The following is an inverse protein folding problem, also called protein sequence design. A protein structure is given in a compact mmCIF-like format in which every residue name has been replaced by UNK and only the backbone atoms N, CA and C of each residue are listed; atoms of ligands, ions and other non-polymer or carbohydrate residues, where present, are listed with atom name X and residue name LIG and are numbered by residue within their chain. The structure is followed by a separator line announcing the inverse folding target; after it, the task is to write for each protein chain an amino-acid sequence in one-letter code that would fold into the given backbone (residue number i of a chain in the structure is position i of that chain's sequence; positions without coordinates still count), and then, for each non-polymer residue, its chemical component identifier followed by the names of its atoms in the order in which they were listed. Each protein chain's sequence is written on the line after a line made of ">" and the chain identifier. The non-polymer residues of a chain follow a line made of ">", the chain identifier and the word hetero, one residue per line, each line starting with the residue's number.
data_IF_173667007439
#
_entry.id   IF_173667007439
#
_cell.length_a   1.000
_cell.length_b   1.000
_cell.length_c   1.000
_cell.angle_alpha   90.00
_cell.angle_beta   90.00
_cell.angle_gamma   90.00
#
_symmetry.space_group_name_H-M   'P 1'
#
loop_
_entity.id
_entity.type
_entity.pdbx_description
1 polymer ?
#
# COMPACT_ATOMS: atom_id res chain seq x y z
N UNK A 1 -4.32 -23.14 -6.25
CA UNK A 1 -3.94 -22.15 -5.50
C UNK A 1 -2.88 -22.20 -3.95
N UNK A 2 -2.77 -21.10 -3.16
CA UNK A 2 -1.92 -21.12 -1.73
C UNK A 2 -2.41 -22.33 -0.58
N UNK A 3 -2.11 -23.05 -0.71
CA UNK A 3 -2.48 -23.64 0.96
C UNK A 3 -2.40 -22.56 2.20
N UNK A 4 -2.82 -23.11 3.27
CA UNK A 4 -2.51 -22.45 4.73
C UNK A 4 -1.05 -22.57 5.22
N UNK A 5 -0.67 -23.90 4.74
CA UNK A 5 0.74 -24.52 4.86
C UNK A 5 1.49 -23.33 4.06
N UNK A 6 1.40 -23.23 3.20
CA UNK A 6 2.37 -22.88 2.12
C UNK A 6 2.52 -21.26 2.26
N UNK A 7 1.91 -20.50 2.75
CA UNK A 7 1.93 -19.06 2.90
C UNK A 7 3.08 -19.12 4.11
N UNK A 8 4.50 -17.83 3.75
CA UNK A 8 5.40 -17.51 3.98
C UNK A 8 5.28 -15.77 4.25
N UNK A 9 4.63 -15.34 3.40
CA UNK A 9 4.66 -13.85 3.48
C UNK A 9 3.82 -13.10 4.10
N UNK A 10 3.49 -12.42 4.47
CA UNK A 10 2.45 -11.29 4.63
C UNK A 10 2.35 -10.48 4.58
N UNK A 11 1.57 -9.27 3.28
CA UNK A 11 1.56 -7.65 3.63
C UNK A 11 0.68 -7.22 4.00
N UNK A 12 0.65 -6.82 5.29
CA UNK A 12 -0.17 -6.40 6.30
C UNK A 12 -0.53 -4.71 6.24
N UNK A 13 -1.50 -4.30 6.27
CA UNK A 13 -2.13 -2.79 6.84
C UNK A 13 -2.57 -2.92 8.18
N UNK A 14 -1.59 -2.13 8.66
CA UNK A 14 -2.37 -1.86 10.44
C UNK A 14 -3.05 -1.13 10.76
N UNK A 15 -3.28 -0.37 10.23
CA UNK A 15 -4.12 1.03 10.38
C UNK A 15 -4.71 1.55 8.77
N UNK A 16 -5.55 1.93 8.74
CA UNK A 16 -6.30 2.72 7.65
C UNK A 16 -6.11 4.07 7.33
N UNK A 17 -5.28 4.79 8.72
CA UNK A 17 -5.27 6.27 8.74
C UNK A 17 -3.71 6.83 8.49
N UNK A 18 -3.86 7.91 7.97
CA UNK A 18 -2.59 8.45 7.00
C UNK A 18 -2.74 9.76 8.17
N UNK A 19 -1.65 10.53 8.19
CA UNK A 19 -0.98 11.91 8.24
C UNK A 19 -1.25 12.80 6.94
N UNK A 20 -0.56 11.82 5.69
CA UNK A 20 -0.03 12.58 4.62
C UNK A 20 -1.58 12.56 3.64
N UNK A 21 -1.55 13.27 2.55
CA UNK A 21 -2.54 13.63 1.92
C UNK A 21 -1.97 13.88 -0.14
N UNK A 22 -1.11 12.41 -0.07
CA UNK A 22 -0.28 12.38 -1.42
C UNK A 22 -1.73 12.19 -2.72
N UNK A 23 -1.61 12.83 -3.23
CA UNK A 23 -2.34 13.16 -4.70
C UNK A 23 -3.19 11.86 -4.94
N UNK A 24 -2.12 10.88 -5.49
CA UNK A 24 -2.46 9.65 -6.33
C UNK A 24 -2.64 8.51 -5.18
N UNK A 25 -2.56 8.69 -3.87
CA UNK A 25 -2.95 8.10 -2.94
C UNK A 25 -4.69 7.61 -3.19
N UNK A 26 -4.96 6.27 -2.71
CA UNK A 26 -6.55 5.60 -3.22
C UNK A 26 -7.38 5.73 -2.03
N UNK A 27 -6.74 6.62 -0.67
CA UNK A 27 -7.47 7.41 0.31
C UNK A 27 -7.48 8.74 0.12
N UNK A 28 -6.91 9.20 -0.88
CA UNK A 28 -7.47 10.74 -1.38
C UNK A 28 -7.83 10.92 -2.68
N UNK A 29 -8.91 11.53 -2.48
CA UNK A 29 -9.01 12.83 -4.42
C UNK A 29 -8.30 13.50 -3.97
N UNK A 30 -6.96 13.26 -5.16
CA UNK A 30 -6.15 14.23 -5.16
C UNK A 30 -5.75 15.13 -4.44
N UNK A 31 -5.74 14.52 -2.95
CA UNK A 31 -4.87 14.82 -2.40
C UNK A 31 -5.91 15.33 -0.99
N UNK A 32 -6.97 15.82 -1.35
CA UNK A 32 -8.25 16.56 -0.26
C UNK A 32 -8.95 15.44 0.28
N UNK A 33 -10.48 14.69 -0.33
CA UNK A 33 -10.98 14.50 0.67
C UNK A 33 -10.41 13.03 0.71
N UNK A 34 -10.91 12.56 1.96
CA UNK A 34 -10.79 10.83 2.35
C UNK A 34 -12.26 10.45 1.11
N UNK A 35 -11.54 9.35 0.81
CA UNK A 35 -12.46 8.44 0.25
C UNK A 35 -13.50 7.81 1.10
N UNK A 36 -14.56 7.99 1.02
CA UNK A 36 -15.52 7.46 2.13
C UNK A 36 -16.24 5.51 1.84
N UNK A 37 -15.63 5.56 1.07
CA UNK A 37 -15.56 3.78 0.54
C UNK A 37 -15.09 2.71 1.93
N UNK A 38 -13.85 3.19 2.53
CA UNK A 38 -13.82 2.27 3.27
C UNK A 38 -13.00 2.35 5.04
N UNK A 39 -13.48 1.42 6.15
CA UNK A 39 -13.74 1.69 6.92
C UNK A 39 -12.72 2.64 7.30
N UNK A 40 -12.34 3.26 8.23
CA UNK A 40 -11.40 4.32 9.71
C UNK A 40 -10.74 4.06 10.76
N UNK A 41 -9.99 2.87 10.79
CA UNK A 41 -9.85 1.98 11.37
C UNK A 41 -7.76 1.58 12.08
N UNK A 42 -8.09 1.42 13.11
CA UNK A 42 -6.58 0.49 13.41
C UNK A 42 -6.86 -1.18 14.11
N UNK A 43 -6.01 -2.19 13.53
CA UNK A 43 -5.89 -2.85 14.43
C UNK A 43 -5.12 -3.02 15.35
N UNK A 44 -6.47 -3.95 16.59
CA UNK A 44 -5.72 -3.41 17.89
C UNK A 44 -4.48 -4.64 17.97
N UNK A 45 -3.60 -4.78 19.05
CA UNK A 45 -2.58 -6.11 19.70
C UNK A 45 -3.53 -7.07 19.87
N UNK A 46 -4.74 -7.53 20.80
CA UNK A 46 -5.77 -8.43 20.52
C UNK A 46 -6.15 -8.74 19.28
N UNK A 47 -6.40 -8.25 18.29
CA UNK A 47 -6.77 -8.07 16.92
C UNK A 47 -5.63 -8.96 16.24
N UNK A 48 -4.86 -8.81 16.48
CA UNK A 48 -3.12 -8.61 16.03
C UNK A 48 -3.09 -10.35 15.98
N UNK A 49 -3.07 -10.30 17.85
CA UNK A 49 -2.92 -11.75 18.55
C UNK A 49 -4.03 -12.65 18.26
N UNK A 50 -5.29 -12.81 17.68
CA UNK A 50 -6.12 -13.10 17.05
C UNK A 50 -5.77 -13.74 15.77
N UNK A 51 -5.76 -13.21 15.30
CA UNK A 51 -5.28 -13.76 13.45
C UNK A 51 -3.84 -14.31 13.68
N UNK A 52 -2.68 -13.37 13.62
CA UNK A 52 -1.31 -13.75 13.75
C UNK A 52 -0.86 -14.54 15.33
N UNK A 53 -1.34 -15.93 15.02
CA UNK A 53 -1.38 -17.00 16.03
C UNK A 53 0.40 -17.22 16.16
N UNK A 54 0.87 -18.03 17.48
CA UNK A 54 2.38 -17.99 17.60
C UNK A 54 2.46 -19.51 16.74
N UNK A 55 1.62 -20.61 16.11
CA UNK A 55 2.12 -21.27 15.04
C UNK A 55 2.12 -20.57 13.62
N UNK A 56 1.12 -19.64 13.19
CA UNK A 56 1.36 -19.00 11.86
C UNK A 56 2.34 -18.09 11.66
N UNK A 57 2.36 -17.08 12.86
CA UNK A 57 4.14 -16.64 12.75
C UNK A 57 5.10 -17.55 12.60
N UNK A 58 5.43 -18.50 13.03
CA UNK A 58 6.60 -19.65 13.22
C UNK A 58 6.39 -20.09 11.81
N UNK A 59 5.51 -19.74 11.31
CA UNK A 59 5.60 -20.79 9.71
C UNK A 59 6.05 -19.48 8.77
N UNK A 60 5.61 -17.77 9.06
CA UNK A 60 6.15 -16.96 7.97
C UNK A 60 7.59 -16.65 8.05
N UNK A 61 8.14 -16.38 7.10
CA UNK A 61 9.21 -15.75 6.53
C UNK A 61 9.26 -14.20 6.57
N UNK A 62 8.51 -13.51 6.41
CA UNK A 62 8.62 -11.95 6.46
C UNK A 62 7.11 -11.74 6.54
N UNK A 63 7.40 -10.62 7.16
CA UNK A 63 5.51 -9.42 7.54
C UNK A 63 6.30 -8.14 6.59
N UNK A 64 5.47 -7.63 5.67
CA UNK A 64 5.92 -6.03 5.19
C UNK A 64 4.63 -5.55 5.70
N UNK A 65 4.86 -4.40 6.54
CA UNK A 65 3.53 -3.60 6.78
C UNK A 65 3.79 -2.74 5.95
N UNK A 66 2.78 -2.55 5.43
CA UNK A 66 2.17 -1.07 4.20
C UNK A 66 1.15 -1.22 4.23
N UNK A 67 0.40 -0.03 4.32
CA UNK A 67 -0.86 0.06 4.30
C UNK A 67 -1.40 0.13 2.46
N UNK A 68 -2.55 0.09 2.15
CA UNK A 68 -3.10 0.35 1.04
C UNK A 68 -3.92 2.08 1.12
N UNK A 69 -4.05 1.64 2.65
CA UNK A 69 -4.93 3.44 2.81
C UNK A 69 -3.92 4.02 4.16
N UNK A 70 -3.25 3.23 4.58
CA UNK A 70 -3.09 3.89 6.00
C UNK A 70 -1.29 4.44 5.82
N UNK A 71 -1.15 4.41 7.39
CA UNK A 71 0.44 4.45 7.29
C UNK A 71 0.67 4.20 8.64
N UNK A 72 1.86 3.13 8.83
CA UNK A 72 2.53 2.11 10.40
C UNK A 72 2.62 3.59 11.50
N UNK A 73 2.75 4.64 11.09
CA UNK A 73 3.37 5.49 12.17
C UNK A 73 2.19 6.48 12.88
N UNK A 74 0.66 6.31 12.26
CA UNK A 74 -0.61 6.22 12.71
C UNK A 74 -1.43 5.08 13.36
N UNK A 75 -0.94 4.13 13.74
CA UNK A 75 -1.19 3.03 13.69
C UNK A 75 -1.39 3.05 15.64
N UNK A 76 -2.08 2.93 16.49
CA UNK A 76 -2.39 2.99 18.02
C UNK A 76 -1.41 1.77 18.88
N UNK A 77 -1.21 0.62 18.23
CA UNK A 77 -0.84 -0.34 18.83
C UNK A 77 -0.07 -0.97 17.70
N UNK A 78 0.94 -0.11 16.79
CA UNK A 78 1.60 -0.45 15.76
C UNK A 78 2.78 -0.97 16.28
N UNK A 79 3.94 -0.54 17.38
CA UNK A 79 5.12 -0.75 17.85
C UNK A 79 4.78 -1.95 19.01
N UNK A 80 3.61 -2.25 19.36
CA UNK A 80 2.98 -3.73 20.57
C UNK A 80 2.74 -4.74 19.40
N UNK A 81 2.31 -4.59 18.54
CA UNK A 81 2.08 -5.50 17.11
C UNK A 81 3.34 -6.23 16.63
N UNK A 82 4.30 -4.94 16.29
CA UNK A 82 5.58 -5.39 15.99
C UNK A 82 6.49 -6.30 16.54
N UNK A 83 6.75 -5.99 18.23
CA UNK A 83 7.28 -6.65 19.47
C UNK A 83 6.64 -7.93 19.96
N UNK A 84 4.81 -8.31 19.47
CA UNK A 84 4.39 -9.41 19.26
C UNK A 84 5.44 -10.32 18.49
N UNK A 85 5.07 -10.26 16.94
CA UNK A 85 5.23 -10.56 15.90
C UNK A 85 7.17 -11.25 16.23
N UNK A 86 7.95 -10.04 16.57
CA UNK A 86 9.49 -10.30 16.76
C UNK A 86 9.34 -11.64 17.90
N UNK A 87 8.38 -11.25 18.93
CA UNK A 87 8.66 -12.08 19.80
C UNK A 87 8.52 -13.64 19.64
N UNK A 88 7.16 -14.01 19.20
CA UNK A 88 6.64 -14.86 18.39
C UNK A 88 7.51 -15.58 17.48
N UNK A 89 8.36 -15.31 16.55
CA UNK A 89 9.03 -15.35 15.83
C UNK A 89 10.33 -14.73 15.57
N UNK A 90 11.34 -14.68 16.97
CA UNK A 90 12.92 -14.54 16.48
C UNK A 90 13.11 -14.31 15.16
N UNK A 91 13.16 -15.27 13.98
CA UNK A 91 13.67 -14.89 12.41
C UNK A 91 12.93 -14.46 11.65
N UNK A 92 11.96 -14.11 11.68
CA UNK A 92 10.95 -12.93 10.90
C UNK A 92 11.63 -12.08 10.46
N UNK A 93 11.68 -11.58 9.29
CA UNK A 93 11.87 -10.43 8.39
C UNK A 93 10.92 -9.38 8.61
N UNK A 94 11.10 -8.36 9.28
CA UNK A 94 9.93 -7.57 9.85
C UNK A 94 10.17 -6.12 8.81
N UNK A 95 9.62 -5.93 7.80
CA UNK A 95 9.36 -4.77 7.05
C UNK A 95 8.88 -3.55 7.39
N UNK A 96 9.05 -2.52 7.17
CA UNK A 96 8.06 -1.35 7.57
C UNK A 96 8.54 -0.24 6.30
N UNK A 97 6.87 0.15 5.76
CA UNK A 97 7.38 1.10 4.85
C UNK A 97 6.15 2.20 5.11
N UNK A 98 6.79 3.03 5.53
CA UNK A 98 6.33 4.41 6.02
C UNK A 98 6.11 5.94 5.81
N UNK A 99 5.77 6.94 5.75
CA UNK A 99 6.37 8.22 5.41
C UNK A 99 6.93 8.90 6.77
N UNK A 100 7.31 8.11 7.90
CA UNK A 100 7.49 8.45 8.96
C UNK A 100 7.93 9.66 9.66
N UNK A 101 6.28 10.77 9.20
CA UNK A 101 6.42 12.00 9.68
C UNK A 101 5.39 12.06 10.89
N UNK A 102 6.06 11.47 11.80
CA UNK A 102 5.27 11.37 13.37
C UNK A 102 6.09 10.59 14.32
N UNK A 103 5.91 10.44 15.43
CA UNK A 103 6.12 9.56 16.67
C UNK A 103 7.18 9.48 17.00
N UNK A 104 7.79 10.46 17.06
CA UNK A 104 9.77 10.18 17.41
C UNK A 104 10.04 9.26 18.11
N UNK A 105 9.37 8.39 19.27
CA UNK A 105 10.01 8.01 20.16
C UNK A 105 10.10 6.33 20.12
N UNK A 106 9.23 5.83 18.86
CA UNK A 106 9.57 4.36 18.39
C UNK A 106 10.66 4.00 17.76
N UNK A 107 11.71 5.20 17.20
CA UNK A 107 12.25 4.54 15.99
C UNK A 107 13.98 4.04 16.65
N UNK A 108 14.38 4.10 17.90
CA UNK A 108 15.32 3.68 18.60
C UNK A 108 14.65 1.66 19.04
N UNK A 109 13.63 1.96 19.26
CA UNK A 109 12.53 0.38 19.55
C UNK A 109 12.76 -0.58 18.23
N UNK A 110 12.22 0.16 17.24
CA UNK A 110 12.23 -0.58 16.04
C UNK A 110 13.19 -1.26 15.54
N UNK A 111 14.65 -0.25 15.96
CA UNK A 111 16.24 -0.61 15.39
C UNK A 111 16.70 -1.49 16.54
N UNK A 112 16.00 -1.98 17.73
CA UNK A 112 16.77 -2.71 18.19
C UNK A 112 15.89 -4.53 18.52
N UNK A 113 14.46 -4.13 17.57
CA UNK A 113 13.57 -5.49 17.34
C UNK A 113 14.26 -6.30 15.90
N UNK A 114 15.40 -5.34 15.69
CA UNK A 114 15.83 -5.99 13.97
C UNK A 114 15.27 -5.43 12.45
N UNK A 115 14.27 -4.76 12.93
CA UNK A 115 13.05 -4.10 11.76
C UNK A 115 13.77 -3.77 10.79
N UNK A 116 13.56 -3.80 9.86
CA UNK A 116 14.14 -2.51 7.79
C UNK A 116 12.76 -2.17 7.93
N UNK A 117 12.93 -0.56 7.85
CA UNK A 117 12.43 0.49 7.67
C UNK A 117 12.62 1.43 6.48
N UNK A 118 11.48 1.08 5.40
CA UNK A 118 11.32 2.24 4.53
C UNK A 118 10.88 3.41 4.45
N UNK A 119 11.94 4.26 4.76
CA UNK A 119 11.24 5.76 4.99
C UNK A 119 11.10 6.62 3.04
N UNK A 120 9.80 6.70 3.09
CA UNK A 120 9.05 7.43 2.10
C UNK A 120 9.47 8.55 2.01
N UNK A 121 10.57 8.84 0.95
CA UNK A 121 11.41 9.86 0.68
C UNK A 121 11.05 10.43 -0.77
N UNK A 122 10.25 11.34 -1.23
CA UNK A 122 10.15 11.40 -2.72
C UNK A 122 10.96 13.11 -3.11
N UNK A 123 12.31 13.34 -2.67
CA UNK A 123 12.34 14.29 -3.19
C UNK A 123 13.76 15.08 -1.90
N UNK A 124 14.23 16.15 -2.26
CA UNK A 124 14.65 16.77 -1.08
C UNK A 124 13.58 17.62 -0.34
N UNK A 125 13.85 18.88 0.57
CA UNK A 125 13.02 19.20 1.38
C UNK A 125 12.28 20.39 0.55
N UNK A 126 12.79 20.55 -0.74
CA UNK A 126 11.67 21.48 -1.66
C UNK A 126 11.16 20.96 -2.07
N UNK A 127 11.14 19.30 -2.61
CA UNK A 127 10.02 18.71 -3.64
C UNK A 127 9.53 17.65 -3.15
N UNK A 128 9.86 17.09 -1.96
CA UNK A 128 8.91 16.42 -0.95
C UNK A 128 7.56 16.25 -0.60
N UNK A 129 7.22 17.78 -0.41
CA UNK A 129 5.78 17.93 -0.33
C UNK A 129 5.09 18.22 -1.56
N UNK A 130 5.51 17.89 -2.48
CA UNK A 130 4.90 18.30 -3.61
C UNK A 130 3.94 17.31 -3.96
N UNK A 131 4.73 15.95 -3.31
CA UNK A 131 3.97 14.60 -3.61
C UNK A 131 3.03 14.56 -1.93
N UNK A 132 4.40 14.02 -1.00
CA UNK A 132 4.20 13.83 0.11
C UNK A 132 3.56 15.13 1.26
N UNK A 133 2.32 15.72 0.42
CA UNK A 133 1.51 16.49 1.51
C UNK A 133 1.30 16.34 2.78
N UNK A 134 1.50 17.21 3.53
CA UNK A 134 1.03 17.33 5.07
C UNK A 134 2.43 16.36 6.02
N UNK A 135 3.21 16.02 5.06
CA UNK A 135 4.63 15.69 5.82
C UNK A 135 5.81 16.50 6.25
N UNK A 136 6.33 16.48 7.17
CA UNK A 136 7.55 17.08 7.65
C UNK A 136 8.83 16.62 7.31
N UNK A 137 9.91 17.17 5.99
CA UNK A 137 10.79 16.33 5.32
C UNK A 137 11.87 15.81 6.99
N UNK A 138 12.19 17.43 7.62
CA UNK A 138 13.20 17.74 8.46
C UNK A 138 12.58 17.03 9.98
N UNK A 139 11.38 16.64 10.32
CA UNK A 139 10.86 15.57 11.27
C UNK A 139 11.31 14.11 10.93
N UNK A 140 10.86 13.85 9.14
CA UNK A 140 11.38 12.05 8.77
C UNK A 140 12.74 12.32 8.96
N UNK A 141 13.90 13.22 8.42
CA UNK A 141 15.24 12.84 8.68
C UNK A 141 15.70 13.09 9.91
N UNK A 142 15.12 13.52 11.06
CA UNK A 142 15.34 13.19 12.33
C UNK A 142 15.47 11.85 12.77
N UNK A 143 13.86 11.49 12.34
CA UNK A 143 13.42 10.02 12.76
C UNK A 143 14.47 9.11 12.26
N UNK A 144 14.66 8.99 10.88
CA UNK A 144 15.91 8.21 10.43
C UNK A 144 17.55 8.19 11.08
N UNK A 145 17.51 9.48 11.58
CA UNK A 145 18.87 9.73 12.38
C UNK A 145 18.89 8.68 13.57
N UNK A 146 17.66 8.97 14.01
CA UNK A 146 17.52 8.19 15.38
C UNK A 146 17.76 6.66 15.22
N UNK A 147 16.59 6.29 14.13
CA UNK A 147 16.90 5.11 13.60
C UNK A 147 18.19 4.32 13.36
N UNK A 148 18.98 5.05 12.61
CA UNK A 148 19.89 4.78 11.90
C UNK A 148 21.33 4.48 13.35
N UNK A 149 20.97 5.51 13.95
CA UNK A 149 22.09 5.72 15.46
C UNK A 149 21.70 4.51 16.70
N UNK A 150 20.96 4.22 16.52
CA UNK A 150 20.56 2.78 17.01
C UNK A 150 20.76 1.59 15.68
N UNK A 151 21.20 1.55 14.90
CA UNK A 151 21.68 0.48 14.45
C UNK A 151 20.54 -0.23 13.73
N UNK A 152 19.92 0.26 13.24
CA UNK A 152 18.61 0.27 12.06
C UNK A 152 19.00 -0.04 11.19
N UNK A 153 18.28 -0.71 10.08
CA UNK A 153 18.50 -1.17 8.97
C UNK A 153 17.32 -0.19 7.94
N UNK A 154 17.59 0.90 7.35
CA UNK A 154 17.16 1.97 7.29
C UNK A 154 17.36 2.06 5.21
N UNK A 155 16.26 1.54 4.50
CA UNK A 155 16.25 2.02 3.18
C UNK A 155 15.40 3.61 3.07
N UNK A 156 16.12 4.50 2.06
CA UNK A 156 15.54 5.82 1.45
C UNK A 156 14.87 4.91 0.36
N UNK A 157 13.30 5.09 0.19
CA UNK A 157 12.59 4.49 -1.16
C UNK A 157 11.80 5.70 -1.83
N UNK A 158 12.63 6.15 -2.51
CA UNK A 158 11.59 7.14 -3.26
C UNK A 158 10.97 6.59 -4.47
N UNK A 159 9.78 7.35 -4.75
CA UNK A 159 8.75 7.61 -6.47
C UNK A 159 9.44 8.52 -7.11
N UNK A 160 10.20 8.15 -8.11
CA UNK A 160 10.53 9.31 -9.24
C UNK A 160 9.21 9.66 -10.00
N UNK A 161 9.54 10.99 -9.90
CA UNK A 161 8.52 12.02 -10.66
C UNK A 161 9.49 12.96 -11.59
N UNK A 162 9.01 13.49 -12.79
CA UNK A 162 9.11 14.69 -13.25
C UNK A 162 10.29 15.90 -12.39
N UNK A 163 9.25 16.16 -11.47
CA UNK A 163 9.53 17.17 -10.42
C UNK A 163 10.51 17.15 -9.45
N UNK A 164 11.44 15.76 -9.16
CA UNK A 164 12.30 15.59 -8.42
C UNK A 164 13.07 14.58 -9.35
N UNK A 165 13.02 14.73 -10.49
CA UNK A 165 14.48 13.39 -10.85
C UNK A 165 15.46 14.06 -11.01
N UNK A 166 15.89 15.20 -10.97
CA UNK A 166 16.58 16.09 -10.92
C UNK A 166 17.56 15.95 -9.71
N UNK A 167 17.17 15.31 -8.43
CA UNK A 167 17.14 15.68 -7.45
C UNK A 167 18.13 14.12 -6.90
N UNK A 168 17.42 13.07 -7.76
CA UNK A 168 18.04 11.51 -7.42
C UNK A 168 19.07 11.42 -7.27
N UNK A 169 20.37 11.83 -7.43
CA UNK A 169 21.83 12.03 -6.87
C UNK A 169 21.88 12.85 -5.78
N UNK A 170 21.61 14.14 -5.48
CA UNK A 170 21.30 14.95 -4.31
C UNK A 170 21.10 13.53 -2.85
N UNK A 171 20.14 12.96 -3.20
CA UNK A 171 19.55 12.52 -2.53
C UNK A 171 19.68 11.26 -2.18
N UNK A 172 20.77 10.21 -3.06
CA UNK A 172 21.47 9.44 -2.96
C UNK A 172 22.81 9.76 -2.24
N UNK A 173 23.49 11.43 -2.24
CA UNK A 173 24.52 11.48 -1.49
C UNK A 173 23.73 11.67 0.11
N UNK A 174 22.81 12.65 0.15
CA UNK A 174 22.46 12.86 1.40
C UNK A 174 22.00 11.33 2.08
N UNK A 175 21.54 10.52 1.45
CA UNK A 175 21.40 9.05 1.93
C UNK A 175 22.78 8.38 2.54
N UNK A 176 23.80 8.57 1.98
CA UNK A 176 24.65 7.69 1.98
C UNK A 176 25.71 8.81 3.36
N UNK A 177 25.45 10.03 3.36
CA UNK A 177 25.83 10.90 4.26
C UNK A 177 24.86 10.49 5.50
N UNK A 178 23.76 10.47 5.71
CA UNK A 178 22.95 9.77 6.78
C UNK A 178 23.46 8.42 7.40
N UNK A 179 23.67 7.52 6.60
CA UNK A 179 23.57 6.17 6.81
C UNK A 179 22.83 4.75 6.36
N UNK A 180 22.14 5.86 5.40
CA UNK A 180 21.38 4.55 4.67
C UNK A 180 21.37 3.50 4.45
N UNK A 181 21.41 2.45 4.53
CA UNK A 181 22.30 0.86 3.99
C UNK A 181 21.82 0.98 2.35
N UNK A 182 20.27 1.29 2.31
CA UNK A 182 19.94 1.16 0.82
C UNK A 182 19.27 2.95 0.25
N UNK A 183 19.31 3.22 -0.88
CA UNK A 183 18.81 3.99 -1.57
C UNK A 183 18.39 3.45 -2.73
N UNK A 184 16.79 3.05 -2.67
CA UNK A 184 15.69 3.01 -4.21
C UNK A 184 14.85 3.91 -4.74
N UNK A 185 15.08 3.66 -5.79
CA UNK A 185 14.01 4.71 -6.09
C UNK A 185 12.91 4.11 -7.70
N UNK A 186 11.59 3.87 -7.59
CA UNK A 186 11.12 3.48 -8.52
C UNK A 186 10.45 4.66 -9.47
N UNK A 187 10.31 4.33 -10.32
CA UNK A 187 8.97 4.65 -11.56
C UNK A 187 7.53 4.62 -11.39
N UNK A 188 6.96 4.77 -10.54
CA UNK A 188 5.49 4.48 -10.78
C UNK A 188 4.53 4.48 -11.47
N UNK A 189 4.70 5.15 -12.79
CA UNK A 189 3.85 5.66 -13.51
C UNK A 189 2.44 6.56 -13.25
N UNK A 190 3.09 7.02 -12.50
CA UNK A 190 2.25 8.29 -11.67
C UNK A 190 2.57 9.32 -11.98
N UNK A 191 2.72 9.66 -13.33
CA UNK A 191 3.19 11.10 -13.65
C UNK A 191 2.18 12.30 -13.92
N UNK A 192 0.99 12.27 -13.93
CA UNK A 192 0.28 13.41 -13.97
C UNK A 192 -1.08 13.47 -13.60
N UNK A 193 -0.42 14.60 -12.38
CA UNK A 193 -2.21 14.66 -11.84
C UNK A 193 -1.89 16.35 -11.20
N UNK A 194 -3.41 16.87 -10.89
CA UNK A 194 -3.87 17.89 -10.64
C UNK A 194 -4.13 17.73 -8.86
N UNK A 195 -3.16 18.60 -8.31
CA UNK A 195 -3.13 18.77 -6.99
C UNK A 195 -3.89 19.69 -6.43
N UNK A 196 -4.92 19.67 -5.08
CA UNK A 196 -6.07 20.30 -4.68
C UNK A 196 -5.39 20.24 -3.13
N UNK A 197 -5.43 21.83 -2.49
CA UNK A 197 -5.51 21.84 -1.18
C UNK A 197 -6.56 21.41 0.15
N UNK A 198 -6.27 21.97 1.32
CA UNK A 198 -7.62 21.58 2.13
C UNK A 198 -8.36 22.32 1.91
N UNK A 199 -8.29 23.78 1.43
CA UNK A 199 -9.65 24.10 0.87
C UNK A 199 -10.26 23.99 -0.52
N UNK A 200 -10.16 22.83 -1.29
CA UNK A 200 -10.47 22.58 -2.46
C UNK A 200 -9.88 23.03 -3.39
N UNK A 201 -9.19 24.04 -3.30
CA UNK A 201 -8.19 24.76 -4.40
C UNK A 201 -7.28 23.98 -5.11
N UNK A 202 -7.32 24.82 -6.46
CA UNK A 202 -5.89 24.37 -7.29
C UNK A 202 -4.86 24.68 -6.60
N UNK A 203 -3.98 23.43 -6.28
CA UNK A 203 -2.74 23.98 -5.65
C UNK A 203 -1.70 23.74 -6.82
N UNK A 204 -1.10 22.81 -7.41
CA UNK A 204 -0.16 22.68 -8.45
C UNK A 204 -0.65 21.35 -9.06
N UNK A 205 -0.08 21.10 -10.39
CA UNK A 205 -0.35 19.91 -10.95
C UNK A 205 1.57 19.10 -11.08
N UNK A 206 1.49 17.83 -10.79
CA UNK A 206 2.41 16.59 -11.11
C UNK A 206 2.47 16.00 -12.83
N UNK A 207 4.16 16.51 -12.89
CA UNK A 207 3.87 16.10 -14.50
C UNK A 207 2.89 17.30 -15.25
N UNK A 208 2.82 16.54 -16.78
CA UNK A 208 2.45 17.25 -17.90
C UNK A 208 0.59 17.32 -17.75
N UNK A 209 -0.10 17.69 -16.57
CA UNK A 209 -1.14 17.57 -16.97
C UNK A 209 -2.47 18.38 -16.81
N UNK A 210 -2.71 18.41 -18.05
CA UNK A 210 -3.43 19.64 -19.51
C UNK A 210 -4.89 19.28 -19.12
N UNK A 211 -5.60 18.89 -18.11
CA UNK A 211 -6.84 18.85 -17.53
C UNK A 211 -7.45 19.75 -16.98
N UNK A 212 -9.11 19.74 -16.30
CA UNK A 212 -9.64 20.38 -15.66
C UNK A 212 -8.95 20.40 -14.42
N UNK A 213 -8.81 21.88 -13.58
CA UNK A 213 -8.17 22.82 -12.97
C UNK A 213 -9.37 22.86 -11.97
N UNK A 214 -10.43 22.38 -12.12
CA UNK A 214 -11.91 22.70 -11.40
C UNK A 214 -12.43 20.92 -10.68
N UNK A 215 -11.86 21.40 -9.06
CA UNK A 215 -12.19 20.57 -8.50
C UNK A 215 -13.76 20.16 -8.62
N UNK A 216 -14.88 20.96 -8.63
CA UNK A 216 -15.67 20.22 -8.18
C UNK A 216 -16.35 19.22 -9.65
N UNK A 217 -16.08 19.90 -10.30
CA UNK A 217 -16.36 19.04 -11.96
C UNK A 217 -15.52 17.84 -11.54
N UNK A 218 -14.31 17.87 -11.30
CA UNK A 218 -13.46 16.63 -11.42
C UNK A 218 -14.16 15.10 -10.26
N UNK A 219 -13.86 16.26 -9.19
CA UNK A 219 -14.69 15.10 -7.87
C UNK A 219 -16.14 14.62 -8.65
N UNK A 220 -17.22 15.31 -8.99
CA UNK A 220 -18.84 15.20 -9.72
C UNK A 220 -18.36 13.77 -10.92
N UNK A 221 -17.40 14.19 -11.61
CA UNK A 221 -16.71 12.91 -12.71
C UNK A 221 -16.71 11.73 -12.05
N UNK A 222 -15.26 11.94 -10.82
CA UNK A 222 -14.82 10.69 -10.35
C UNK A 222 -16.62 9.90 -9.95
N UNK A 223 -17.02 10.59 -9.28
CA UNK A 223 -18.48 9.91 -8.17
C UNK A 223 -18.96 9.36 -9.26
N UNK A 224 -19.55 9.71 -10.28
CA UNK A 224 -20.13 9.38 -11.21
C UNK A 224 -19.61 7.57 -11.70
N UNK A 225 -18.33 8.04 -12.44
CA UNK A 225 -16.78 6.69 -12.80
C UNK A 225 -16.87 5.92 -11.72
N UNK A 226 -16.97 6.21 -10.13
CA UNK A 226 -17.29 5.01 -9.37
C UNK A 226 -18.49 4.35 -9.20
N UNK A 227 -19.43 4.35 -9.61
CA UNK A 227 -20.73 4.66 -9.61
C UNK A 227 -21.30 3.50 -10.68
N UNK A 228 -21.10 3.69 -12.03
CA UNK A 228 -21.30 2.78 -13.07
C UNK A 228 -20.29 2.52 -13.30
N UNK A 229 -20.59 0.69 -13.49
CA UNK A 229 -19.99 -0.18 -14.07
C UNK A 229 -19.27 -0.13 -15.63
N UNK A 230 -20.47 -0.32 -16.16
CA UNK A 230 -20.84 -0.09 -17.79
C UNK A 230 -20.07 0.81 -18.20
N UNK A 231 -19.44 2.47 -17.38
CA UNK A 231 -18.98 3.38 -17.99
C UNK A 231 -17.53 2.58 -17.81
N UNK A 232 -17.14 2.21 -16.66
CA UNK A 232 -15.99 1.85 -16.28
C UNK A 232 -15.31 0.97 -17.39
N UNK A 233 -16.25 -0.27 -18.18
CA UNK A 233 -15.68 -1.22 -18.78
C UNK A 233 -15.81 -0.53 -20.40
N UNK A 234 -16.19 0.69 -20.90
CA UNK A 234 -16.54 0.83 -21.98
C UNK A 234 -15.12 1.78 -22.13
N UNK A 235 -14.55 2.53 -21.67
CA UNK A 235 -13.73 3.06 -21.27
C UNK A 235 -12.45 2.51 -21.13
N UNK A 236 -12.06 1.64 -21.51
CA UNK A 236 -10.92 0.70 -21.46
C UNK A 236 -10.47 -0.60 -22.26
N UNK A 237 -9.91 0.15 -23.20
CA UNK A 237 -8.92 -1.22 -24.15
C UNK A 237 -8.36 -2.43 -23.05
N UNK A 238 -9.04 -3.21 -23.72
CA UNK A 238 -8.63 -4.44 -22.97
C UNK A 238 -7.42 -5.66 -23.82
N UNK A 239 -6.25 -5.57 -23.20
CA UNK A 239 -5.59 -6.98 -24.02
C UNK A 239 -4.99 -7.77 -23.25
N UNK A 240 -5.79 -9.12 -23.56
CA UNK A 240 -5.81 -10.22 -23.17
C UNK A 240 -4.33 -10.87 -22.65
N UNK A 241 -3.45 -10.97 -20.93
CA UNK A 241 -2.55 -11.27 -21.16
C UNK A 241 -3.10 -12.74 -20.23
N UNK A 242 -1.80 -13.73 -20.34
CA UNK A 242 -1.57 -15.18 -19.57
C UNK A 242 -1.24 -14.45 -18.00
N UNK A 243 -1.78 -15.30 -16.80
CA UNK A 243 -1.73 -14.44 -15.25
C UNK A 243 -0.25 -15.44 -15.24
N UNK A 244 0.61 -14.38 -14.37
CA UNK A 244 1.98 -14.91 -14.00
C UNK A 244 1.75 -14.36 -12.01
N UNK A 245 1.02 -14.84 -11.30
CA UNK A 245 0.76 -14.31 -9.84
C UNK A 245 1.99 -14.18 -9.09
N UNK A 246 2.11 -12.85 -8.69
CA UNK A 246 3.59 -12.59 -7.90
C UNK A 246 3.03 -13.26 -6.17
N UNK A 247 1.90 -12.81 -6.09
CA UNK A 247 1.71 -13.34 -4.57
C UNK A 247 1.60 -15.03 -4.20
N UNK A 248 1.56 -15.46 -4.97
CA UNK A 248 0.79 -16.90 -5.67
C UNK A 248 2.62 -17.46 -5.52
N UNK A 249 3.09 -17.40 -6.41
CA UNK A 249 4.79 -17.25 -6.36
C UNK A 249 5.74 -17.17 -5.13
N UNK A 250 5.65 -15.80 -4.30
CA UNK A 250 6.13 -15.40 -3.33
C UNK A 250 5.02 -16.03 -2.38
N UNK A 251 4.39 -17.26 -2.31
CA UNK A 251 3.58 -17.32 -1.09
C UNK A 251 2.85 -16.55 0.14
N UNK A 252 2.42 -15.05 -0.57
CA UNK A 252 1.97 -14.27 -0.22
C UNK A 252 0.31 -14.04 -0.06
N UNK A 253 0.10 -13.45 1.10
CA UNK A 253 -1.57 -13.00 1.44
C UNK A 253 -1.64 -11.47 1.89
N UNK A 254 -2.38 -10.74 1.36
CA UNK A 254 -3.04 -9.21 2.28
C UNK A 254 -3.81 -9.76 3.17
N UNK A 255 -3.48 -8.94 4.23
CA UNK A 255 -4.43 -8.74 4.67
C UNK A 255 -4.34 -7.19 5.98
N UNK A 256 -5.42 -6.63 5.63
CA UNK A 256 -6.20 -5.45 5.96
C UNK A 256 -6.45 -5.28 7.14
N UNK A 257 -6.53 -3.70 7.36
CA UNK A 257 -6.77 -3.16 8.95
C UNK A 257 -7.77 -3.59 9.76
N UNK A 258 -8.73 -3.90 8.96
CA UNK A 258 -10.03 -4.65 9.57
C UNK A 258 -10.02 -6.08 9.55
N UNK A 259 -9.02 -6.74 9.64
CA UNK A 259 -8.86 -8.60 9.44
C UNK A 259 -9.24 -9.02 8.21
N UNK A 260 -9.75 -8.26 6.86
CA UNK A 260 -10.03 -9.18 6.33
C UNK A 260 -8.76 -9.90 4.79
N UNK A 261 -8.71 -10.71 4.35
CA UNK A 261 -7.61 -11.34 3.58
C UNK A 261 -8.09 -11.32 2.42
N UNK A 262 -7.26 -10.93 1.54
CA UNK A 262 -7.05 -10.90 -0.20
C UNK A 262 -5.82 -11.73 -0.49
N UNK A 263 -5.66 -12.38 -1.58
CA UNK A 263 -4.73 -12.95 -2.39
C UNK A 263 -3.98 -12.04 -2.24
N UNK A 264 -3.89 -11.07 -2.80
CA UNK A 264 -2.28 -9.34 -3.07
C UNK A 264 -3.39 -7.77 -2.51
N UNK A 265 -2.23 -7.15 -2.14
CA UNK A 265 -2.40 -6.29 -1.90
C UNK A 265 -3.72 -5.01 -2.60
N UNK A 266 -3.03 -5.24 -4.25
CA UNK A 266 -3.97 -4.68 -5.24
C UNK A 266 -5.47 -4.98 -5.05
N UNK A 267 -5.26 -6.02 -4.99
CA UNK A 267 -6.85 -6.88 -4.68
C UNK A 267 -7.44 -6.52 -3.65
N UNK A 268 -6.80 -6.51 -2.85
CA UNK A 268 -6.93 -5.68 -1.10
C UNK A 268 -7.64 -4.33 -1.68
N UNK A 269 -7.94 -3.82 -2.19
CA UNK A 269 -8.27 -1.83 -2.64
C UNK A 269 -9.19 -2.21 -3.09
N UNK A 270 -9.88 -2.96 -3.73
CA UNK A 270 -10.94 -3.09 -5.00
C UNK A 270 -12.25 -3.42 -3.70
N UNK A 271 -12.57 -4.23 -3.08
CA UNK A 271 -13.84 -4.49 -2.69
C UNK A 271 -14.78 -3.31 -1.77
N UNK A 272 -13.58 -2.30 -1.15
CA UNK A 272 -13.83 -1.28 -0.51
C UNK A 272 -13.63 0.19 -1.21
N UNK A 273 -13.10 -0.53 -2.46
CA UNK A 273 -12.18 0.93 -3.42
C UNK A 273 -12.75 2.30 -4.03
N UNK A 274 -12.38 2.56 -4.17
CA UNK A 274 -12.40 4.01 -4.33
C UNK A 274 -11.49 3.84 -5.92
N UNK A 275 -12.00 4.04 -6.77
CA UNK A 275 -11.77 4.24 -8.12
C UNK A 275 -11.91 4.32 -9.36
N UNK A 276 -12.99 3.59 -9.28
CA UNK A 276 -13.70 3.11 -10.63
C UNK A 276 -13.23 1.77 -11.10
N UNK A 277 -12.26 1.09 -10.59
CA UNK A 277 -11.71 0.20 -11.44
C UNK A 277 -12.89 -1.10 -11.40
N UNK A 278 -12.70 -1.68 -13.03
CA UNK A 278 -13.69 -2.75 -12.85
C UNK A 278 -13.49 -3.96 -12.33
N UNK A 279 -12.08 -3.75 -11.74
CA UNK A 279 -12.25 -5.61 -10.69
C UNK A 279 -12.65 -5.01 -9.06
N UNK A 280 -13.42 -3.73 -8.80
CA UNK A 280 -14.31 -3.73 -7.79
C UNK A 280 -15.38 -4.29 -7.68
N UNK A 281 -15.96 -4.58 -8.86
CA UNK A 281 -17.29 -4.88 -9.42
C UNK A 281 -17.50 -6.49 -10.19
N UNK A 282 -15.63 -6.77 -10.16
CA UNK A 282 -15.79 -8.27 -10.63
C UNK A 282 -15.48 -9.26 -9.22
N UNK A 283 -14.76 -8.28 -8.18
CA UNK A 283 -14.11 -9.17 -6.65
C UNK A 283 -15.40 -9.03 -6.12
N UNK A 284 -16.46 -7.81 -5.89
CA UNK A 284 -17.71 -8.16 -4.83
C UNK A 284 -18.44 -9.34 -4.61
N UNK A 285 -18.59 -10.10 -6.14
CA UNK A 285 -19.40 -11.24 -5.80
C UNK A 285 -18.66 -12.22 -5.71
N UNK A 286 -17.51 -12.09 -5.68
CA UNK A 286 -16.36 -13.46 -5.18
C UNK A 286 -16.22 -13.46 -3.71
N UNK A 287 -15.71 -12.46 -3.38
CA UNK A 287 -15.43 -12.17 -1.48
C UNK A 287 -16.53 -12.87 -0.83
N UNK A 288 -16.03 -13.73 0.18
CA UNK A 288 -17.02 -14.55 0.99
C UNK A 288 -15.88 -15.22 1.61
N UNK A 289 -16.16 -14.52 3.23
CA UNK A 289 -16.02 -15.64 4.53
C UNK A 289 -14.58 -15.35 4.89
N UNK A 290 -13.77 -13.75 4.10
CA UNK A 290 -13.09 -13.32 4.37
C UNK A 290 -12.12 -12.23 5.44
N UNK A 291 -12.98 -12.32 6.24
CA UNK A 291 -12.86 -12.05 7.55
C UNK A 291 -11.87 -12.66 8.25
N UNK A 292 -10.54 -12.53 8.94
CA UNK A 292 -9.69 -13.33 9.77
C UNK A 292 -10.04 -13.31 11.43
N UNK A 293 -10.77 -12.16 11.82
CA UNK A 293 -11.56 -12.26 12.64
C UNK A 293 -12.75 -12.65 13.24
N UNK A 294 -13.42 -13.38 12.21
CA UNK A 294 -14.50 -14.17 12.00
C UNK A 294 -14.44 -15.47 11.62
N UNK A 295 -12.88 -16.01 10.56
CA UNK A 295 -13.30 -17.17 10.26
C UNK A 295 -11.39 -17.41 10.40
N UNK A 296 -10.97 -18.87 10.15
CA UNK A 296 -9.31 -18.66 10.56
C UNK A 296 -8.57 -18.39 9.10
N UNK A 297 -7.66 -18.00 9.03
CA UNK A 297 -6.60 -17.69 7.83
C UNK A 297 -6.90 -18.98 6.84
N UNK A 298 -6.80 -19.77 6.97
CA UNK A 298 -7.06 -21.17 5.97
C UNK A 298 -8.68 -21.24 5.64
N UNK A 299 -9.45 -20.92 6.36
CA UNK A 299 -11.06 -21.15 5.88
C UNK A 299 -10.99 -19.27 4.99
N UNK A 300 -10.27 -18.35 5.28
CA UNK A 300 -10.44 -17.26 4.58
C UNK A 300 -9.89 -17.08 3.25
N UNK A 301 -8.34 -18.14 2.69
CA UNK A 301 -8.08 -17.84 1.50
C UNK A 301 -8.72 -18.74 0.51
N UNK A 302 -9.76 -19.57 1.01
CA UNK A 302 -10.64 -20.74 0.13
C UNK A 302 -10.93 -19.74 -0.99
N UNK A 303 -11.55 -18.81 -0.80
CA UNK A 303 -12.20 -17.97 -2.04
C UNK A 303 -11.16 -17.44 -2.90
N UNK A 304 -9.55 -17.50 -2.59
CA UNK A 304 -8.97 -17.06 -3.92
C UNK A 304 -9.35 -18.32 -4.95
N UNK A 305 -9.51 -19.50 -5.12
CA UNK A 305 -9.66 -20.19 -6.20
C UNK A 305 -10.63 -19.98 -7.03
N UNK A 306 -12.02 -18.83 -6.77
CA UNK A 306 -12.54 -18.18 -7.86
C UNK A 306 -12.05 -17.39 -8.34
N UNK A 307 -10.87 -16.73 -8.28
CA UNK A 307 -10.08 -15.73 -8.55
C UNK A 307 -9.27 -16.49 -9.99
N UNK A 308 -8.49 -17.96 -9.13
CA UNK A 308 -7.67 -18.31 -10.26
C UNK A 308 -8.11 -19.31 -11.11
N UNK A 309 -9.55 -19.70 -11.07
CA UNK A 309 -10.52 -20.18 -11.77
C UNK A 309 -10.93 -19.34 -13.23
N UNK A 310 -10.87 -18.34 -13.15
CA UNK A 310 -10.82 -16.75 -13.83
C UNK A 310 -9.92 -16.82 -15.01
N UNK A 311 -8.34 -17.55 -14.50
CA UNK A 311 -7.08 -16.45 -15.47
C UNK A 311 -7.30 -17.00 -16.60
N UNK A 312 -7.72 -18.27 -16.95
CA UNK A 312 -8.26 -18.61 -18.30
C UNK A 312 -9.39 -18.41 -19.18
N UNK A 313 -10.05 -17.15 -18.30
CA UNK A 313 -10.94 -16.40 -19.04
C UNK A 313 -10.69 -15.00 -19.60
N UNK A 314 -11.60 -14.64 -20.55
CA UNK A 314 -11.64 -13.14 -20.68
C UNK A 314 -11.86 -12.49 -19.50
N UNK A 315 -11.20 -10.97 -19.31
CA UNK A 315 -11.76 -9.93 -18.62
C UNK A 315 -13.14 -9.54 -18.53
N UNK A 316 -13.87 -9.66 -19.51
CA UNK A 316 -15.24 -9.42 -19.31
C UNK A 316 -15.81 -10.84 -18.52
N UNK A 317 -15.46 -11.90 -18.81
CA UNK A 317 -16.16 -13.00 -18.59
C UNK A 317 -15.53 -13.75 -17.51
N UNK A 318 -14.81 -13.21 -16.76
CA UNK A 318 -14.09 -13.84 -14.91
C UNK A 318 -12.79 -13.34 -15.04
N UNK A 319 -11.92 -13.06 -16.06
CA UNK A 319 -10.42 -12.75 -15.44
C UNK A 319 -10.89 -11.43 -14.92
N UNK A 320 -10.21 -11.40 -13.35
CA UNK A 320 -10.07 -10.41 -13.00
C UNK A 320 -9.53 -8.97 -13.71
N UNK A 321 -9.70 -7.68 -13.85
CA UNK A 321 -8.89 -6.89 -14.49
C UNK A 321 -7.65 -6.56 -14.49
N UNK A 322 -6.99 -6.15 -12.51
CA UNK A 322 -6.18 -5.71 -12.12
C UNK A 322 -5.47 -7.08 -12.43
N UNK A 323 -5.43 -8.75 -12.15
CA UNK A 323 -4.59 -9.55 -12.65
C UNK A 323 -4.15 -9.49 -13.81
N UNK A 324 -5.07 -9.39 -15.05
CA UNK A 324 -4.72 -9.25 -16.35
C UNK A 324 -3.65 -8.12 -16.38
N UNK A 325 -3.83 -6.90 -15.55
CA UNK A 325 -2.49 -5.38 -16.22
C UNK A 325 -1.80 -5.48 -15.22
N UNK A 326 -1.89 -6.07 -13.92
CA UNK A 326 -0.47 -6.10 -12.90
C UNK A 326 0.27 -7.58 -12.61
N UNK A 327 0.00 -8.76 -13.38
CA UNK A 327 0.20 -10.20 -13.26
C UNK A 327 0.08 -10.67 -14.80
N UNK A 328 -0.04 -9.61 -15.77
CA UNK A 328 -0.04 -10.45 -17.31
C UNK A 328 0.80 -10.47 -17.88
N UNK A 329 1.41 -11.65 -18.57
CA UNK A 329 2.02 -11.59 -19.78
C UNK A 329 1.85 -11.46 -21.17
N UNK A 330 2.54 -10.75 -21.83
CA UNK A 330 1.89 -11.07 -23.53
C UNK A 330 2.44 -12.24 -23.60
N UNK A 331 1.85 -13.22 -24.36
CA UNK A 331 1.92 -14.32 -25.11
C UNK A 331 2.79 -14.47 -25.88
N UNK A 332 4.31 -14.53 -25.93
CA UNK A 332 5.63 -14.43 -26.64
C UNK A 332 4.95 -15.22 -27.86
#
# INVERSE_FOLDING_TARGET
>A
MLNYKDIRRVHLEISTRCNAACPECPRNFRGVDIVDTYPICDMSLFQAQQIFTVPFLQQLDQILINGNYGDFITARDGLEIVEYFAAANPNIKIIISTNASGRPNIWTRLAELGVEVHFRLDGLEDTHQLYRQYTDFNLIIQNARKFIAAGGNATWAMIKFKHNTHQIEACRSLANELGFKKFDFVDAGRDTTVVFDRDKKFSHTIGDYTGSRDYDLLYTQYRQYISDPMLTFSKIKIEEKSINCYSKKNKEIYISANGEVYPCCWLGFYPLGSQGSPSMFQLRPLVNKNNSLEYTIEETIKWFNSIEAGWDKTVPTGKIYTCNETCGTTKS
#
